data_IF_408711150068
#
_entry.id   IF_408711150068
#
_cell.length_a   1.000
_cell.length_b   1.000
_cell.length_c   1.000
_cell.angle_alpha   90.00
_cell.angle_beta   90.00
_cell.angle_gamma   90.00
#
_symmetry.space_group_name_H-M   'P 1'
#
loop_
_entity.id
_entity.type
_entity.pdbx_description
1 polymer ?
#
# COMPACT_ATOMS: atom_id res chain seq x y z
N UNK A 1 -0.31 -18.64 0.09
CA UNK A 1 -0.50 -17.58 0.96
C UNK A 1 1.03 -17.40 1.44
N UNK A 2 1.35 -16.15 1.15
CA UNK A 2 2.56 -16.13 1.47
C UNK A 2 2.23 -14.98 2.31
N UNK A 3 2.52 -15.70 3.69
CA UNK A 3 2.14 -14.35 5.50
C UNK A 3 3.21 -13.79 4.55
N UNK A 4 3.20 -12.81 5.11
CA UNK A 4 3.96 -11.21 5.33
C UNK A 4 3.98 -11.43 6.78
N UNK A 5 4.94 -11.83 7.71
CA UNK A 5 4.91 -11.81 8.92
C UNK A 5 4.02 -10.99 9.86
N UNK A 6 2.76 -11.39 10.40
CA UNK A 6 2.56 -9.95 11.16
C UNK A 6 3.38 -9.64 11.98
N UNK A 7 3.83 -8.25 11.78
CA UNK A 7 4.81 -7.36 12.66
C UNK A 7 3.81 -6.48 13.72
N UNK A 8 4.52 -6.56 14.81
CA UNK A 8 4.00 -5.72 16.02
C UNK A 8 4.25 -4.75 16.45
N UNK A 9 3.32 -3.45 16.26
CA UNK A 9 4.10 -2.33 16.74
C UNK A 9 5.38 -1.83 17.34
N UNK A 10 5.47 -2.45 18.30
CA UNK A 10 7.26 -2.42 18.79
C UNK A 10 8.29 -2.95 17.61
N UNK A 11 7.69 -3.84 17.04
CA UNK A 11 8.99 -4.57 16.17
C UNK A 11 9.03 -3.54 14.85
N UNK A 12 8.01 -2.85 14.41
CA UNK A 12 7.56 -1.85 13.53
C UNK A 12 8.39 -0.47 13.86
N UNK A 13 8.39 -0.03 15.13
CA UNK A 13 8.68 0.76 15.53
C UNK A 13 10.57 0.84 15.27
N UNK A 14 10.54 -0.76 15.71
CA UNK A 14 12.17 -0.46 16.30
C UNK A 14 13.06 -0.79 14.60
N UNK A 15 12.65 -1.45 13.49
CA UNK A 15 12.77 -1.05 12.19
C UNK A 15 12.69 0.06 11.85
N UNK A 16 11.82 0.77 11.83
CA UNK A 16 11.89 2.35 11.21
C UNK A 16 12.83 2.78 11.94
N UNK A 17 12.84 2.87 13.20
CA UNK A 17 13.96 3.68 14.54
C UNK A 17 15.79 3.39 13.66
N UNK A 18 15.70 2.14 13.57
CA UNK A 18 17.19 1.31 13.17
C UNK A 18 17.53 2.00 11.45
N UNK A 19 16.59 2.27 10.60
CA UNK A 19 16.31 3.12 9.21
C UNK A 19 16.73 4.77 9.19
N UNK A 20 15.34 4.87 9.83
CA UNK A 20 15.22 6.89 9.99
C UNK A 20 15.84 7.23 11.06
N UNK A 21 15.66 6.50 12.23
CA UNK A 21 16.24 7.26 13.54
C UNK A 21 17.10 8.21 13.38
N UNK A 22 18.02 8.55 12.67
CA UNK A 22 18.75 9.84 12.60
C UNK A 22 18.60 10.74 11.82
N UNK A 23 17.80 12.32 12.71
CA UNK A 23 17.80 13.21 11.85
C UNK A 23 18.93 14.07 11.82
N UNK A 24 19.52 14.18 10.42
CA UNK A 24 20.55 15.69 10.22
C UNK A 24 19.84 17.01 9.72
N UNK A 25 18.53 16.76 9.04
CA UNK A 25 18.43 17.13 7.56
C UNK A 25 17.69 18.55 8.55
N UNK A 26 17.73 20.27 8.69
CA UNK A 26 16.36 20.69 8.93
C UNK A 26 15.34 21.15 8.52
N UNK A 27 15.27 21.21 7.38
CA UNK A 27 14.38 20.64 6.69
C UNK A 27 12.95 19.43 7.28
N UNK A 28 13.56 18.48 7.67
CA UNK A 28 12.61 17.37 7.91
C UNK A 28 11.89 18.12 9.24
N UNK A 29 12.36 18.69 10.16
CA UNK A 29 11.55 19.13 11.59
C UNK A 29 10.51 20.11 11.32
N UNK A 30 10.54 20.82 9.65
CA UNK A 30 9.60 21.54 9.38
C UNK A 30 8.36 20.54 9.51
N UNK A 31 8.35 19.12 9.19
CA UNK A 31 6.91 18.45 8.53
C UNK A 31 6.66 17.31 10.22
N UNK A 32 7.70 17.34 11.05
CA UNK A 32 7.52 16.40 12.37
C UNK A 32 6.14 16.88 12.70
N UNK A 33 5.32 15.99 13.14
CA UNK A 33 3.94 16.09 13.82
C UNK A 33 2.85 17.04 12.76
N UNK A 34 3.30 17.02 11.79
CA UNK A 34 2.30 17.86 10.72
C UNK A 34 1.45 17.13 9.87
N UNK A 35 1.55 15.83 9.89
CA UNK A 35 0.56 14.75 9.15
C UNK A 35 -0.65 15.05 9.97
N UNK A 36 -1.79 14.41 8.73
CA UNK A 36 -3.01 14.52 8.89
C UNK A 36 -3.28 12.76 8.50
N UNK A 37 -4.42 12.13 9.03
CA UNK A 37 -5.29 11.40 8.39
C UNK A 37 -4.13 10.30 8.41
N UNK A 38 -2.94 10.36 9.92
CA UNK A 38 -2.23 9.24 10.12
C UNK A 38 -3.44 7.79 10.06
N UNK A 39 -2.45 6.68 8.73
CA UNK A 39 -2.98 5.25 9.36
C UNK A 39 -1.67 4.55 9.59
N UNK A 40 -2.19 3.38 10.03
CA UNK A 40 -0.62 2.25 10.39
C UNK A 40 -1.36 0.98 10.12
N UNK A 41 -0.82 0.27 8.75
CA UNK A 41 -1.45 -1.45 8.57
C UNK A 41 -0.16 -2.01 9.57
N UNK A 42 -0.57 -3.44 9.50
CA UNK A 42 0.49 -4.49 9.99
C UNK A 42 2.27 -3.85 9.77
N UNK A 43 2.42 -3.51 8.89
CA UNK A 43 3.70 -3.51 8.29
C UNK A 43 4.09 -1.96 7.58
N UNK A 44 2.92 -1.22 7.73
CA UNK A 44 3.09 0.14 6.91
C UNK A 44 3.03 1.27 7.43
N UNK A 45 3.39 2.43 7.27
CA UNK A 45 3.00 3.57 7.78
C UNK A 45 1.89 4.99 6.48
N UNK A 46 1.55 5.36 7.11
CA UNK A 46 0.84 6.26 5.59
C UNK A 46 0.04 7.56 6.39
N UNK A 47 0.18 8.53 5.56
CA UNK A 47 -0.33 9.81 5.91
C UNK A 47 -0.27 10.97 5.07
N UNK A 48 -1.21 11.94 5.36
CA UNK A 48 -1.00 12.99 4.39
C UNK A 48 -0.33 14.26 5.03
N UNK A 49 -0.12 15.10 4.58
CA UNK A 49 1.30 16.81 4.63
C UNK A 49 0.91 17.64 3.88
N UNK A 50 0.15 18.93 4.02
CA UNK A 50 0.75 19.74 3.33
C UNK A 50 2.09 20.08 2.92
N UNK A 51 2.82 20.78 1.89
CA UNK A 51 3.31 20.69 1.07
C UNK A 51 3.41 22.09 0.49
N UNK A 52 4.39 22.48 -0.38
CA UNK A 52 4.67 23.16 -1.36
C UNK A 52 3.87 23.32 -2.48
N UNK A 53 3.42 21.81 -2.87
CA UNK A 53 2.50 22.24 -4.30
C UNK A 53 1.11 21.40 -4.24
N UNK A 54 0.39 21.67 -2.72
CA UNK A 54 -0.43 20.55 -1.97
C UNK A 54 -0.13 19.64 -1.58
N UNK A 55 -1.32 18.78 -1.34
CA UNK A 55 -1.23 17.65 -0.08
C UNK A 55 -0.60 16.72 -1.01
N UNK A 56 0.79 15.87 -0.41
CA UNK A 56 1.13 15.18 -0.36
C UNK A 56 1.18 13.94 0.72
N UNK A 57 0.74 12.03 -0.04
CA UNK A 57 0.40 11.31 0.08
C UNK A 57 2.08 10.51 0.74
N UNK A 58 2.22 10.33 1.70
CA UNK A 58 3.38 9.90 1.89
C UNK A 58 3.34 7.99 3.05
N UNK A 59 4.41 7.65 2.96
CA UNK A 59 4.56 6.16 3.51
C UNK A 59 5.74 5.48 3.69
N UNK A 60 5.68 5.12 4.54
CA UNK A 60 7.12 3.79 4.93
C UNK A 60 6.54 2.58 5.37
N UNK A 61 7.00 1.51 4.28
CA UNK A 61 7.04 0.20 4.38
C UNK A 61 7.76 -1.00 5.29
N UNK A 62 7.69 -1.60 5.78
CA UNK A 62 8.75 -2.63 6.33
C UNK A 62 8.33 -3.84 5.10
N UNK A 63 9.49 -3.96 4.55
CA UNK A 63 9.73 -5.32 3.99
C UNK A 63 10.99 -6.12 4.00
N UNK A 64 10.95 -7.72 4.17
CA UNK A 64 11.82 -8.08 4.92
C UNK A 64 12.40 -8.04 5.53
N UNK A 65 13.91 -7.14 5.36
CA UNK A 65 15.01 -7.00 5.94
C UNK A 65 15.60 -5.49 5.87
N UNK A 66 14.09 -4.57 5.03
CA UNK A 66 14.41 -3.49 4.84
C UNK A 66 12.92 -1.81 4.79
N UNK A 67 12.71 -1.09 4.68
CA UNK A 67 12.44 -0.43 3.91
C UNK A 67 11.84 0.23 2.84
N UNK A 68 10.89 0.46 2.75
CA UNK A 68 10.16 1.04 1.38
C UNK A 68 9.93 2.37 1.87
N UNK A 69 10.15 3.62 1.11
CA UNK A 69 9.32 4.48 0.94
C UNK A 69 8.46 5.43 -0.05
N UNK A 70 7.66 5.75 -0.03
CA UNK A 70 6.84 6.55 -0.82
C UNK A 70 6.33 8.11 -0.57
N UNK A 71 6.65 8.89 -1.63
CA UNK A 71 6.11 10.35 -0.88
C UNK A 71 5.60 10.91 -2.50
N UNK A 72 4.11 11.45 -2.58
CA UNK A 72 3.59 12.02 -4.23
C UNK A 72 4.02 12.96 -4.57
N UNK A 73 4.99 13.93 -3.61
CA UNK A 73 5.78 14.89 -4.35
C UNK A 73 6.70 14.57 -5.34
N UNK A 74 6.71 16.04 -5.97
CA UNK A 74 7.47 15.58 -7.59
C UNK A 74 9.16 15.54 -7.04
N UNK A 75 10.12 15.57 -5.66
CA UNK A 75 11.17 14.76 -5.09
C UNK A 75 10.98 13.40 -5.15
N UNK A 76 10.09 13.15 -4.47
CA UNK A 76 9.87 11.87 -3.24
C UNK A 76 9.72 10.64 -4.79
N UNK A 77 10.00 10.75 -6.15
CA UNK A 77 9.72 9.59 -6.86
C UNK A 77 10.61 8.07 -6.31
N UNK A 78 11.78 8.28 -5.83
CA UNK A 78 12.46 7.04 -5.32
C UNK A 78 12.18 6.54 -3.88
N UNK A 79 11.16 7.70 -2.60
CA UNK A 79 11.56 7.34 -1.27
C UNK A 79 12.55 8.58 -0.70
N UNK A 80 12.87 8.43 0.50
CA UNK A 80 13.91 9.20 0.82
C UNK A 80 13.43 11.57 0.95
N UNK A 81 12.39 11.12 0.52
CA UNK A 81 12.16 12.83 0.34
C UNK A 81 12.28 13.20 2.04
N UNK A 82 12.26 14.51 2.39
CA UNK A 82 12.33 14.90 4.07
C UNK A 82 10.72 14.51 4.32
N UNK A 83 9.84 14.61 3.52
CA UNK A 83 8.68 14.15 4.30
C UNK A 83 8.24 12.59 4.74
N UNK A 84 9.48 11.72 3.99
CA UNK A 84 9.30 10.43 4.56
C UNK A 84 9.96 10.36 5.58
N UNK A 85 10.93 11.08 6.24
CA UNK A 85 11.89 11.08 7.29
C UNK A 85 10.84 11.71 8.30
N UNK A 86 9.90 12.72 7.95
CA UNK A 86 9.33 13.42 8.83
C UNK A 86 7.98 12.75 9.40
N UNK A 87 7.36 12.05 8.68
CA UNK A 87 6.42 10.64 8.63
C UNK A 87 7.43 9.76 9.44
N UNK A 88 8.47 9.25 9.15
CA UNK A 88 9.03 8.30 10.26
C UNK A 88 9.09 8.35 11.91
N UNK A 89 9.64 9.95 12.03
CA UNK A 89 9.79 10.32 13.39
C UNK A 89 8.53 11.17 13.74
N UNK A 90 7.88 11.05 12.72
CA UNK A 90 6.00 11.32 13.64
C UNK A 90 5.51 9.79 14.01
N UNK A 91 5.92 8.84 13.49
CA UNK A 91 5.62 7.67 14.27
C UNK A 91 6.60 7.45 15.10
N UNK A 92 8.46 7.50 15.10
CA UNK A 92 8.73 7.33 16.25
C UNK A 92 7.93 7.79 17.71
N UNK A 93 7.94 8.94 16.92
CA UNK A 93 7.54 9.98 18.68
C UNK A 93 5.90 9.74 19.19
N UNK A 94 4.64 9.54 18.58
CA UNK A 94 3.42 9.20 18.58
C UNK A 94 3.05 8.22 17.86
N UNK A 95 3.09 7.15 18.27
CA UNK A 95 2.93 5.78 17.59
C UNK A 95 1.37 5.76 17.74
N UNK A 96 0.91 5.95 18.41
CA UNK A 96 -0.71 5.75 18.90
C UNK A 96 -1.07 6.83 18.43
N UNK A 97 -0.97 8.31 17.64
CA UNK A 97 -1.26 9.08 16.91
C UNK A 97 -1.71 8.42 15.51
N UNK A 98 -1.56 7.15 14.63
CA UNK A 98 -1.82 6.17 13.92
C UNK A 98 -2.83 5.42 14.23
N UNK A 99 -3.84 5.57 12.97
CA UNK A 99 -5.53 4.89 13.22
C UNK A 99 -4.76 3.49 12.36
N UNK A 100 -5.19 2.27 13.33
CA UNK A 100 -4.79 0.96 13.26
C UNK A 100 -6.07 0.87 12.01
N UNK A 101 -5.67 0.23 10.68
CA UNK A 101 -6.51 -0.14 9.43
C UNK A 101 -6.12 -1.36 9.63
N UNK A 102 -6.88 -2.72 10.02
CA UNK A 102 -6.83 -4.04 9.96
C UNK A 102 -7.35 -4.23 8.79
N UNK A 103 -6.76 -5.43 8.19
CA UNK A 103 -6.72 -5.69 6.91
C UNK A 103 -7.60 -6.97 7.21
N UNK A 104 -9.21 -6.47 6.62
CA UNK A 104 -10.60 -7.47 6.69
C UNK A 104 -10.03 -8.49 5.74
N UNK A 105 -10.65 -9.48 6.31
CA UNK A 105 -10.98 -10.65 4.91
C UNK A 105 -12.13 -10.08 4.34
N UNK A 106 -12.21 -10.80 3.37
CA UNK A 106 -13.77 -10.64 2.79
C UNK A 106 -14.36 -11.75 2.96
N UNK A 107 -15.40 -11.99 3.56
CA UNK A 107 -16.73 -12.23 4.00
C UNK A 107 -16.70 -13.47 2.03
N UNK A 108 -17.48 -14.41 2.91
CA UNK A 108 -18.27 -15.19 1.37
C UNK A 108 -19.37 -14.39 0.85
N UNK A 109 -20.47 -13.27 1.40
CA UNK A 109 -21.13 -12.73 1.17
C UNK A 109 -20.72 -11.46 1.33
N UNK A 110 -19.49 -10.57 0.59
CA UNK A 110 -19.55 -9.21 1.06
C UNK A 110 -20.27 -8.05 0.67
N UNK A 111 -20.70 -7.20 1.46
CA UNK A 111 -21.44 -6.32 0.97
C UNK A 111 -20.18 -4.83 0.08
N UNK A 112 -21.28 -4.04 -0.13
CA UNK A 112 -19.98 -3.31 -0.97
C UNK A 112 -19.11 -2.49 -0.49
N UNK A 113 -19.74 -1.94 1.23
CA UNK A 113 -18.62 -1.58 1.92
C UNK A 113 -17.13 -2.31 2.54
N UNK A 114 -17.70 -3.66 2.55
CA UNK A 114 -16.50 -4.46 3.00
C UNK A 114 -15.44 -4.93 2.00
N UNK A 115 -16.01 -4.71 0.46
CA UNK A 115 -15.38 -4.37 -1.02
C UNK A 115 -14.09 -3.18 -0.89
N UNK A 116 -14.82 -2.37 -0.70
CA UNK A 116 -14.16 -0.81 -0.33
C UNK A 116 -13.06 -1.46 0.63
N UNK A 117 -13.26 -1.38 1.54
CA UNK A 117 -12.25 -2.14 3.03
C UNK A 117 -11.57 -2.60 2.63
N UNK A 118 -11.50 -4.03 1.80
CA UNK A 118 -10.28 -4.55 1.40
C UNK A 118 -9.73 -4.42 0.49
N UNK A 119 -9.80 -3.59 -0.35
CA UNK A 119 -9.77 -2.75 -1.46
C UNK A 119 -8.13 -1.81 -1.14
N UNK A 120 -8.73 -0.87 -0.09
CA UNK A 120 -7.88 -0.30 0.63
C UNK A 120 -6.70 -0.49 1.46
N UNK A 121 -6.99 -2.20 2.26
CA UNK A 121 -5.93 -2.66 2.40
C UNK A 121 -5.14 -3.63 2.00
N UNK A 122 -5.58 -3.42 0.08
CA UNK A 122 -4.78 -4.41 -0.63
C UNK A 122 -4.11 -3.87 -1.81
N UNK A 123 -3.41 -3.89 -2.31
CA UNK A 123 -2.33 -3.26 -3.07
C UNK A 123 -2.56 -3.87 -4.77
N UNK A 124 -2.70 -3.74 -5.49
CA UNK A 124 -2.52 -4.29 -6.98
C UNK A 124 -1.45 -4.94 -7.04
N UNK A 125 -0.12 -4.80 -7.06
CA UNK A 125 0.97 -5.62 -7.09
C UNK A 125 0.75 -7.38 -6.49
N UNK A 126 -0.14 -6.88 -4.73
CA UNK A 126 -0.75 -8.46 -4.12
C UNK A 126 -1.94 -9.17 -4.69
N UNK A 127 -2.90 -8.27 -5.27
CA UNK A 127 -3.84 -8.73 -5.82
C UNK A 127 -3.44 -9.46 -7.71
N UNK A 128 -2.21 -9.26 -8.85
CA UNK A 128 -1.98 -9.73 -9.35
C UNK A 128 -0.76 -10.87 -9.25
N UNK A 129 -0.32 -11.41 -7.89
CA UNK A 129 0.27 -12.12 -7.70
C UNK A 129 -0.65 -13.15 -7.12
N UNK A 130 -1.92 -12.80 -6.41
CA UNK A 130 -2.64 -13.67 -5.95
C UNK A 130 -3.30 -14.44 -7.58
N UNK A 131 -3.64 -12.99 -8.51
CA UNK A 131 -3.89 -13.82 -9.53
C UNK A 131 -2.73 -15.06 -10.88
N UNK A 132 -0.94 -14.43 -10.41
CA UNK A 132 -0.19 -15.51 -10.78
C UNK A 132 -0.15 -16.79 -10.42
N UNK A 133 -0.75 -17.15 -8.63
CA UNK A 133 -0.97 -17.97 -7.67
C UNK A 133 -1.86 -18.93 -8.48
N UNK A 134 -2.96 -18.18 -9.13
CA UNK A 134 -4.26 -19.08 -9.13
C UNK A 134 -3.94 -18.76 -10.79
N UNK A 135 -3.13 -18.78 -12.19
CA UNK A 135 -2.65 -19.61 -12.87
C UNK A 135 -2.79 -18.28 -14.08
N UNK A 136 -3.14 -17.27 -13.88
CA UNK A 136 -3.06 -15.97 -14.63
C UNK A 136 -2.13 -14.98 -14.79
N UNK A 137 -1.76 -15.08 -15.92
CA UNK A 137 -0.15 -14.34 -15.94
C UNK A 137 -1.05 -12.56 -16.03
N UNK A 138 0.01 -11.66 -15.66
CA UNK A 138 -0.56 -10.54 -15.69
C UNK A 138 -0.78 -9.57 -17.04
N UNK A 139 0.09 -10.63 -18.25
CA UNK A 139 -0.14 -10.29 -19.59
C UNK A 139 -1.99 -10.45 -20.12
N UNK A 140 -1.94 -11.43 -19.48
CA UNK A 140 -3.16 -12.43 -20.04
C UNK A 140 -4.65 -11.40 -19.26
N UNK A 141 -4.12 -11.26 -18.03
CA UNK A 141 -5.24 -9.98 -17.12
C UNK A 141 -5.22 -9.15 -17.90
N UNK A 142 -4.33 -8.62 -18.14
CA UNK A 142 -4.29 -6.98 -18.77
C UNK A 142 -5.27 -6.90 -20.42
N UNK A 143 -4.81 -7.79 -21.00
CA UNK A 143 -5.36 -8.17 -22.57
C UNK A 143 -6.54 -8.60 -22.56
N UNK A 144 -7.31 -9.32 -21.24
CA UNK A 144 -8.71 -9.44 -21.24
C UNK A 144 -9.53 -8.46 -20.60
N UNK A 145 -9.15 -7.14 -19.58
CA UNK A 145 -9.30 -6.23 -19.90
C UNK A 145 -9.74 -5.16 -20.88
N UNK A 146 -9.34 -5.65 -21.72
CA UNK A 146 -8.62 -4.44 -22.80
C UNK A 146 -7.79 -3.53 -22.71
N UNK A 147 -7.08 -3.93 -21.49
CA UNK A 147 -5.91 -2.81 -21.44
C UNK A 147 -4.34 -3.25 -21.50
N UNK A 148 -3.54 -2.08 -22.00
CA UNK A 148 -1.93 -2.57 -22.03
C UNK A 148 -1.50 -3.34 -21.25
N UNK A 149 -0.52 -4.26 -21.52
CA UNK A 149 0.48 -4.42 -19.80
C UNK A 149 1.24 -4.01 -19.27
N UNK A 150 1.85 -2.44 -20.30
CA UNK A 150 2.96 -1.59 -19.69
C UNK A 150 1.99 -0.62 -18.95
N UNK A 151 0.66 -0.28 -19.62
CA UNK A 151 -0.17 0.67 -18.81
C UNK A 151 -0.59 -0.12 -17.25
N UNK A 152 -1.12 -1.30 -17.28
CA UNK A 152 -1.29 -2.17 -16.03
C UNK A 152 0.23 -1.95 -14.73
N UNK A 153 1.10 -2.02 -15.70
CA UNK A 153 2.70 -2.13 -14.90
C UNK A 153 2.71 -0.47 -14.69
N UNK A 154 2.34 0.66 -15.57
CA UNK A 154 1.98 2.16 -14.86
C UNK A 154 0.82 2.08 -13.52
N UNK A 155 -0.09 2.06 -13.46
CA UNK A 155 -0.80 1.70 -12.49
C UNK A 155 -0.30 1.04 -11.26
N UNK A 156 -0.02 0.11 -11.55
CA UNK A 156 1.31 -0.58 -10.11
C UNK A 156 1.84 0.11 -9.97
N UNK A 157 2.69 0.87 -10.39
CA UNK A 157 4.27 1.65 -10.07
C UNK A 157 3.71 2.88 -10.02
N UNK A 158 2.25 3.25 -10.13
CA UNK A 158 1.84 4.67 -9.24
C UNK A 158 1.38 4.34 -8.09
N UNK A 159 0.63 3.49 -7.82
CA UNK A 159 0.11 3.15 -6.74
C UNK A 159 1.06 3.18 -5.83
N UNK A 160 2.05 2.13 -5.56
CA UNK A 160 3.10 1.83 -5.08
C UNK A 160 4.25 3.40 -4.40
N UNK A 161 4.09 4.31 -5.90
CA UNK A 161 4.40 6.08 -4.89
C UNK A 161 3.31 6.62 -4.58
N UNK A 162 2.65 6.66 -4.18
CA UNK A 162 1.17 7.06 -3.68
C UNK A 162 1.07 8.32 -4.75
N UNK A 163 0.77 7.82 -5.95
CA UNK A 163 0.61 8.87 -7.24
C UNK A 163 -1.12 8.16 -7.65
N UNK A 164 -1.68 9.00 -7.57
CA UNK A 164 -3.86 8.66 -8.06
C UNK A 164 -3.21 8.25 -9.39
N UNK A 165 -4.27 7.64 -9.55
CA UNK A 165 -4.97 6.78 -10.56
C UNK A 165 -6.46 6.81 -10.91
N UNK A 166 -7.09 7.25 -11.50
CA UNK A 166 -8.32 7.23 -11.62
C UNK A 166 -8.66 5.77 -11.73
N UNK A 167 -7.70 4.79 -12.83
CA UNK A 167 -8.10 3.15 -12.95
C UNK A 167 -8.40 2.73 -11.91
N UNK A 168 -7.32 2.61 -11.33
CA UNK A 168 -7.10 1.55 -9.98
C UNK A 168 -7.88 1.27 -9.40
N UNK A 169 -9.00 1.63 -8.50
CA UNK A 169 -9.59 1.17 -7.90
C UNK A 169 -10.70 0.10 -8.54
N UNK A 170 -11.24 0.39 -10.17
CA UNK A 170 -11.55 -0.46 -11.18
C UNK A 170 -10.57 -1.88 -11.75
N UNK A 171 -9.62 -1.30 -11.69
CA UNK A 171 -8.14 -2.59 -11.94
C UNK A 171 -8.54 -3.05 -10.86
N UNK A 172 -8.07 -3.00 -9.07
CA UNK A 172 -7.96 -3.95 -8.57
C UNK A 172 -10.07 -5.02 -8.38
N UNK A 173 -10.53 -4.10 -8.67
CA UNK A 173 -11.85 -4.98 -8.23
C UNK A 173 -11.77 -6.06 -9.65
N UNK A 174 -11.47 -5.21 -10.42
CA UNK A 174 -11.40 -6.47 -12.09
C UNK A 174 -10.32 -7.48 -11.24
N UNK A 175 -9.52 -7.76 -10.92
CA UNK A 175 -8.66 -8.57 -10.28
C UNK A 175 -9.36 -9.50 -9.47
N UNK A 176 -9.56 -8.61 -7.98
CA UNK A 176 -10.37 -9.49 -7.09
C UNK A 176 -11.74 -10.17 -7.93
N UNK A 177 -12.32 -9.95 -8.50
CA UNK A 177 -13.39 -11.02 -9.66
C UNK A 177 -13.07 -12.01 -10.00
N UNK A 178 -11.81 -11.67 -10.66
CA UNK A 178 -11.12 -12.97 -11.57
C UNK A 178 -10.93 -13.74 -10.44
N UNK A 179 -10.30 -13.63 -9.42
CA UNK A 179 -9.56 -14.21 -8.36
C UNK A 179 -10.89 -15.07 -7.84
N UNK A 180 -11.93 -14.57 -7.50
CA UNK A 180 -13.08 -15.45 -7.23
C UNK A 180 -13.75 -16.08 -8.08
N UNK A 181 -13.65 -15.67 -9.50
CA UNK A 181 -14.02 -16.73 -10.29
C UNK A 181 -13.68 -18.32 -10.61
N UNK A 182 -12.43 -18.05 -10.97
CA UNK A 182 -11.42 -18.95 -10.69
C UNK A 182 -11.40 -20.12 -9.60
N UNK A 183 -11.45 -19.39 -8.58
CA UNK A 183 -11.85 -20.19 -7.26
C UNK A 183 -13.07 -20.81 -7.12
N UNK A 184 -14.04 -19.92 -7.47
CA UNK A 184 -15.35 -20.70 -7.78
C UNK A 184 -15.53 -22.18 -8.92
N UNK A 185 -14.99 -22.16 -10.00
CA UNK A 185 -14.76 -22.86 -11.08
C UNK A 185 -14.33 -23.93 -10.57
N UNK A 186 -13.34 -24.02 -9.57
CA UNK A 186 -11.92 -24.98 -9.23
C UNK A 186 -12.76 -26.06 -8.23
N UNK A 187 -13.84 -25.06 -7.17
CA UNK A 187 -14.28 -25.70 -6.45
C UNK A 187 -15.78 -26.68 -6.78
N UNK A 188 -16.20 -25.86 -8.25
CA UNK A 188 -17.19 -26.56 -8.86
C UNK A 188 -16.58 -27.93 -9.48
N UNK A 189 -15.84 -28.04 -9.93
CA UNK A 189 -14.85 -29.17 -10.59
C UNK A 189 -14.19 -30.39 -9.88
N UNK A 190 -14.39 -30.38 -8.34
CA UNK A 190 -13.69 -30.94 -7.57
C UNK A 190 -14.98 -31.50 -6.49
N UNK A 191 -15.74 -31.24 -7.01
CA UNK A 191 -17.34 -32.10 -6.21
C UNK A 191 -17.46 -32.96 -7.46
#
# INVERSE_FOLDING_TARGET
>A
MSATAQIDAGELKNIIEAVWGHISHPKVRLYIGKFFERTRTENKIAAKVNGNHGVYLVSVEVKDKGTRSACSCYIGKGGGCHHCYALAHTFLNSPDSFKVIERKMLPKTPALEDISDYLRGTTLDELLKELKAAGVAQKDFAESIGMNPRHLSSIKSSELRNRYYNELGATKLACLWMIEHIRSARKSRRK
#
